data_IF_821110456588
#
_entry.id   IF_821110456588
#
_cell.length_a   1.000
_cell.length_b   1.000
_cell.length_c   1.000
_cell.angle_alpha   90.00
_cell.angle_beta   90.00
_cell.angle_gamma   90.00
#
_symmetry.space_group_name_H-M   'P 1'
#
loop_
_entity.id
_entity.type
_entity.pdbx_description
1 polymer ?
#
# COMPACT_ATOMS: atom_id res chain seq x y z
N UNK A 1 57.70 -49.78 -44.18
CA UNK A 1 57.11 -48.35 -44.73
C UNK A 1 55.56 -48.79 -45.32
N UNK A 2 54.89 -48.69 -43.75
CA UNK A 2 53.77 -47.16 -43.68
C UNK A 2 53.05 -47.29 -45.14
N UNK A 3 51.47 -47.84 -44.32
CA UNK A 3 50.27 -46.74 -43.69
C UNK A 3 49.56 -47.30 -42.91
N UNK A 4 49.48 -47.04 -42.37
CA UNK A 4 47.62 -47.20 -41.41
C UNK A 4 46.89 -45.92 -41.00
N UNK A 5 46.08 -45.87 -41.99
CA UNK A 5 45.47 -44.28 -41.44
C UNK A 5 44.01 -44.87 -41.50
N UNK A 6 43.05 -45.26 -40.69
CA UNK A 6 41.72 -44.97 -40.45
C UNK A 6 40.86 -44.16 -39.89
N UNK A 7 40.16 -43.12 -40.76
CA UNK A 7 39.45 -41.92 -40.00
C UNK A 7 37.94 -41.78 -39.35
N UNK A 8 37.96 -41.50 -38.54
CA UNK A 8 37.07 -41.25 -37.73
C UNK A 8 35.74 -41.00 -38.18
N UNK A 9 34.42 -41.86 -38.66
CA UNK A 9 33.46 -41.13 -38.95
C UNK A 9 32.19 -41.04 -37.71
N UNK A 10 32.51 -41.14 -36.57
CA UNK A 10 31.40 -41.20 -35.63
C UNK A 10 31.14 -40.00 -34.57
N UNK A 11 32.27 -38.97 -35.15
CA UNK A 11 31.72 -37.19 -34.47
C UNK A 11 30.28 -36.58 -35.48
N UNK A 12 29.86 -36.73 -36.48
CA UNK A 12 29.15 -36.04 -37.42
C UNK A 12 27.63 -36.29 -36.73
N UNK A 13 27.29 -37.06 -36.10
CA UNK A 13 25.93 -37.70 -35.93
C UNK A 13 25.19 -36.92 -34.73
N UNK A 14 26.18 -37.01 -33.36
CA UNK A 14 25.55 -36.60 -32.20
C UNK A 14 25.44 -35.07 -31.86
N UNK A 15 26.29 -34.10 -33.07
CA UNK A 15 26.34 -32.38 -32.99
C UNK A 15 25.04 -32.42 -33.50
N UNK A 16 24.00 -33.14 -34.27
CA UNK A 16 22.39 -32.48 -34.91
C UNK A 16 21.75 -32.56 -33.67
N UNK A 17 21.42 -33.88 -33.24
CA UNK A 17 20.36 -33.65 -32.03
C UNK A 17 20.70 -32.59 -31.19
N UNK A 18 21.75 -32.58 -30.69
CA UNK A 18 21.89 -31.53 -29.58
C UNK A 18 21.42 -29.88 -29.83
N UNK A 19 21.76 -29.59 -31.24
CA UNK A 19 21.15 -28.48 -32.18
C UNK A 19 20.05 -28.30 -31.73
N UNK A 20 19.25 -29.28 -32.38
CA UNK A 20 17.26 -29.64 -32.37
C UNK A 20 17.10 -29.63 -31.33
N UNK A 21 17.81 -29.58 -30.39
CA UNK A 21 16.86 -30.20 -28.80
C UNK A 21 16.86 -28.60 -28.10
N UNK A 22 17.93 -27.82 -28.37
CA UNK A 22 18.02 -26.27 -27.48
C UNK A 22 17.45 -25.22 -28.20
N UNK A 23 17.38 -25.96 -29.67
CA UNK A 23 16.23 -24.57 -30.55
C UNK A 23 14.99 -25.06 -30.20
N UNK A 24 14.54 -26.37 -29.48
CA UNK A 24 12.79 -26.61 -29.79
C UNK A 24 13.09 -25.76 -28.05
N UNK A 25 13.83 -26.05 -27.42
CA UNK A 25 13.59 -25.61 -26.08
C UNK A 25 13.24 -23.89 -25.71
N UNK A 26 14.19 -23.06 -26.60
CA UNK A 26 14.02 -22.17 -26.70
C UNK A 26 12.59 -21.32 -27.55
N UNK A 27 12.07 -22.15 -27.97
CA UNK A 27 10.60 -21.60 -29.17
C UNK A 27 9.98 -22.03 -27.91
N UNK A 28 9.95 -22.97 -27.20
CA UNK A 28 8.71 -23.26 -26.21
C UNK A 28 8.49 -22.44 -24.76
N UNK A 29 9.93 -21.78 -24.47
CA UNK A 29 10.41 -20.43 -23.61
C UNK A 29 9.59 -19.16 -24.59
N UNK A 30 9.74 -19.02 -25.15
CA UNK A 30 9.34 -17.55 -26.15
C UNK A 30 7.51 -17.81 -26.48
N UNK A 31 7.03 -19.35 -26.33
CA UNK A 31 5.61 -18.79 -26.57
C UNK A 31 4.87 -19.20 -25.07
N UNK A 32 5.69 -18.63 -23.87
CA UNK A 32 4.95 -18.53 -22.82
C UNK A 32 5.20 -17.62 -22.18
N UNK A 33 6.34 -16.39 -22.84
CA UNK A 33 6.40 -15.07 -22.53
C UNK A 33 5.24 -14.30 -22.77
N UNK A 34 4.19 -14.91 -22.08
CA UNK A 34 2.87 -13.72 -22.32
C UNK A 34 3.76 -12.08 -21.63
N UNK A 35 3.67 -11.72 -22.58
CA UNK A 35 3.93 -10.12 -22.51
C UNK A 35 3.26 -9.65 -20.85
N UNK A 36 3.44 -9.68 -19.98
CA UNK A 36 2.60 -8.83 -18.90
C UNK A 36 1.96 -7.80 -19.31
N UNK A 37 1.59 -7.28 -20.17
CA UNK A 37 0.50 -6.22 -20.26
C UNK A 37 0.22 -6.36 -18.76
N UNK A 38 0.63 -5.26 -17.77
CA UNK A 38 0.07 -4.55 -16.82
C UNK A 38 -0.85 -3.60 -17.40
N UNK A 39 -2.32 -4.21 -17.37
CA UNK A 39 -3.28 -3.95 -18.05
C UNK A 39 -3.28 -2.80 -16.61
N UNK A 40 -3.96 -1.26 -17.28
CA UNK A 40 -4.29 -0.37 -16.83
C UNK A 40 -5.47 -1.01 -15.75
N UNK A 41 -5.51 -0.50 -14.31
CA UNK A 41 -6.76 -0.61 -13.53
C UNK A 41 -8.10 0.28 -14.01
N UNK A 42 -9.20 -0.17 -14.22
CA UNK A 42 -9.97 0.28 -14.67
C UNK A 42 -11.08 1.04 -13.40
N UNK A 43 -11.42 2.17 -13.10
CA UNK A 43 -11.84 2.55 -12.49
C UNK A 43 -13.36 1.55 -12.08
N UNK A 44 -14.20 1.43 -12.65
CA UNK A 44 -15.57 0.28 -12.80
C UNK A 44 -14.85 -0.77 -11.85
N UNK A 45 -14.08 -1.48 -11.66
CA UNK A 45 -13.54 -2.79 -10.70
C UNK A 45 -12.71 -2.67 -9.83
N UNK A 46 -12.07 -1.18 -9.43
CA UNK A 46 -11.75 -1.24 -8.29
C UNK A 46 -12.14 -0.79 -7.24
N UNK A 47 -11.74 -0.91 -6.24
CA UNK A 47 -12.28 -0.76 -4.93
C UNK A 47 -11.61 -0.02 -4.13
N UNK A 48 -11.99 1.13 -3.58
CA UNK A 48 -11.69 1.22 -2.14
C UNK A 48 -12.64 1.60 -0.61
N UNK A 49 -11.98 1.54 0.65
CA UNK A 49 -12.95 1.63 1.49
C UNK A 49 -13.30 2.78 1.70
N UNK A 50 -15.00 2.94 2.37
CA UNK A 50 -15.23 4.25 1.99
C UNK A 50 -15.18 5.63 3.37
N UNK A 51 -14.91 5.05 3.95
CA UNK A 51 -14.28 5.38 5.51
C UNK A 51 -12.56 5.29 5.34
N UNK A 52 -11.04 6.25 5.64
CA UNK A 52 -10.43 6.25 6.38
C UNK A 52 -9.86 6.63 7.80
N UNK A 53 -9.65 6.02 8.32
CA UNK A 53 -9.25 6.44 9.91
C UNK A 53 -7.83 6.53 10.04
N UNK A 54 -7.40 7.76 10.26
CA UNK A 54 -5.78 7.75 10.68
C UNK A 54 -5.84 8.46 12.56
N UNK A 55 -4.17 8.52 12.47
CA UNK A 55 -4.01 9.27 13.78
C UNK A 55 -2.81 9.68 13.33
N UNK A 56 -1.81 10.75 14.12
CA UNK A 56 -0.23 11.16 13.81
C UNK A 56 1.02 10.07 13.96
N UNK A 57 0.32 9.19 14.65
CA UNK A 57 1.05 7.92 15.32
C UNK A 57 0.96 6.87 14.41
N UNK A 58 0.08 6.61 13.34
CA UNK A 58 -0.38 5.57 12.34
C UNK A 58 -1.14 4.63 13.06
N UNK A 59 -0.99 3.79 12.20
CA UNK A 59 -1.40 1.85 12.97
C UNK A 59 -2.80 2.04 12.85
N UNK A 60 -3.18 2.57 12.04
CA UNK A 60 -4.45 2.11 10.14
C UNK A 60 -4.04 1.66 9.16
N UNK A 61 -4.75 0.65 8.34
CA UNK A 61 -4.19 0.18 7.58
C UNK A 61 -5.70 0.67 6.72
N UNK A 62 -5.68 1.60 5.34
CA UNK A 62 -6.46 1.55 4.40
C UNK A 62 -6.01 0.80 3.33
N UNK A 63 -6.89 0.30 2.69
CA UNK A 63 -6.89 -0.78 1.10
C UNK A 63 -7.55 -0.45 -0.14
N UNK A 64 -6.73 -0.58 -0.80
CA UNK A 64 -7.42 -0.26 -2.29
C UNK A 64 -7.19 -1.65 -3.17
N UNK A 65 -8.29 -1.67 -3.83
CA UNK A 65 -7.93 -3.08 -5.13
C UNK A 65 -7.93 -2.79 -6.15
N UNK A 66 -7.28 -2.92 -6.90
CA UNK A 66 -6.92 -2.41 -7.97
C UNK A 66 -7.40 -3.80 -9.18
N UNK A 67 -8.35 -3.66 -10.44
CA UNK A 67 -8.22 -4.29 -11.38
C UNK A 67 -9.02 -3.99 -12.49
N UNK A 68 -8.64 -4.80 -13.44
CA UNK A 68 -8.69 -3.99 -15.03
C UNK A 68 -9.84 -4.17 -15.41
N UNK A 69 -10.09 -4.02 -16.77
CA UNK A 69 -11.48 -3.55 -17.59
C UNK A 69 -11.92 -5.44 -17.84
N UNK A 70 -11.16 -6.44 -17.43
CA UNK A 70 -11.57 -8.08 -17.15
C UNK A 70 -11.40 -8.42 -15.89
N UNK A 71 -11.74 -7.55 -15.17
CA UNK A 71 -11.87 -7.69 -13.66
C UNK A 71 -10.76 -8.43 -12.91
N UNK A 72 -9.53 -8.71 -13.60
CA UNK A 72 -8.20 -9.09 -13.03
C UNK A 72 -7.48 -8.23 -12.07
N UNK A 73 -6.69 -8.57 -11.20
CA UNK A 73 -6.01 -7.77 -10.41
C UNK A 73 -5.02 -7.27 -11.14
N UNK A 74 -4.40 -6.17 -10.81
CA UNK A 74 -3.65 -5.58 -11.10
C UNK A 74 -1.86 -5.34 -10.42
N UNK A 75 -0.98 -5.94 -10.71
CA UNK A 75 0.25 -6.30 -9.74
C UNK A 75 0.94 -5.20 -10.39
N UNK A 76 1.77 -4.25 -9.44
CA UNK A 76 2.26 -3.17 -9.51
C UNK A 76 1.82 -1.92 -10.37
N UNK A 77 0.53 -2.12 -10.24
CA UNK A 77 -0.40 -0.66 -10.61
C UNK A 77 -0.19 0.23 -9.06
N UNK A 78 -0.07 1.63 -10.02
CA UNK A 78 -0.53 2.60 -8.18
C UNK A 78 -1.41 3.00 -8.05
N UNK A 79 -1.91 3.41 -6.48
CA UNK A 79 -2.86 4.52 -6.52
C UNK A 79 -2.51 5.52 -5.74
N UNK A 80 -3.00 6.62 -6.00
CA UNK A 80 -2.96 7.58 -5.14
C UNK A 80 -4.02 7.74 -4.13
N UNK A 81 -3.41 8.45 -2.75
CA UNK A 81 -4.72 9.36 -1.88
C UNK A 81 -4.33 10.90 -1.78
N UNK A 82 -5.24 11.46 -2.31
CA UNK A 82 -5.55 12.80 -2.50
C UNK A 82 -6.30 13.59 -1.48
N UNK A 83 -5.58 14.09 -0.42
CA UNK A 83 -6.41 14.85 0.56
C UNK A 83 -6.49 16.53 0.33
N UNK A 84 -6.68 16.78 -1.14
CA UNK A 84 -6.44 18.20 -0.97
C UNK A 84 -8.08 18.33 -0.90
N UNK A 85 -9.02 17.60 -0.98
CA UNK A 85 -10.36 17.62 -0.41
C UNK A 85 -10.37 17.63 1.10
N UNK A 86 -9.85 17.68 1.88
CA UNK A 86 -9.82 17.40 3.16
C UNK A 86 -8.54 18.41 3.89
N UNK A 87 -8.98 19.83 3.63
CA UNK A 87 -8.15 20.52 4.30
C UNK A 87 -7.50 20.74 6.05
N UNK A 88 -8.45 20.21 6.71
CA UNK A 88 -8.55 19.77 8.00
C UNK A 88 -7.41 18.74 8.42
N UNK A 89 -6.78 18.17 7.24
CA UNK A 89 -6.31 16.82 7.62
C UNK A 89 -5.13 17.07 7.36
N UNK A 90 -3.69 17.26 8.03
CA UNK A 90 -2.62 17.55 7.72
C UNK A 90 -1.65 15.95 7.84
N UNK A 91 -0.91 15.77 6.78
CA UNK A 91 -0.88 14.16 6.51
C UNK A 91 1.15 14.55 7.14
N UNK A 92 1.72 13.91 8.21
CA UNK A 92 2.61 13.91 8.81
C UNK A 92 4.02 14.03 7.10
N UNK A 93 5.34 15.07 7.61
CA UNK A 93 6.17 15.41 6.93
C UNK A 93 6.43 13.83 6.11
N UNK A 94 7.23 12.51 6.67
CA UNK A 94 7.51 11.53 6.35
C UNK A 94 7.25 10.81 5.53
N UNK A 95 5.55 11.11 5.25
CA UNK A 95 4.95 10.72 4.12
C UNK A 95 4.33 11.63 3.15
N UNK A 96 4.28 13.08 3.15
CA UNK A 96 4.15 14.10 2.26
C UNK A 96 5.78 15.42 2.12
N UNK A 97 6.54 14.71 2.24
CA UNK A 97 7.66 15.23 1.76
C UNK A 97 8.07 16.87 0.91
N UNK A 98 7.30 16.65 -0.30
CA UNK A 98 6.79 17.70 -0.85
C UNK A 98 5.61 18.75 -0.74
N UNK A 99 5.13 18.24 0.03
CA UNK A 99 3.74 18.97 0.49
C UNK A 99 2.81 19.06 -0.38
N UNK A 100 2.59 18.02 -1.50
CA UNK A 100 1.69 18.41 -2.33
C UNK A 100 0.24 17.21 -1.83
N UNK A 101 0.11 16.79 -0.67
CA UNK A 101 -0.88 16.32 0.20
C UNK A 101 -1.61 15.24 -0.91
N UNK A 102 -0.01 14.19 -1.16
CA UNK A 102 -0.51 13.03 -2.05
C UNK A 102 0.19 12.04 -1.70
N UNK A 103 -0.51 10.47 -1.25
CA UNK A 103 0.32 9.40 -0.86
C UNK A 103 0.15 8.27 -2.00
N UNK A 104 1.48 7.74 -2.53
CA UNK A 104 1.18 7.05 -3.57
C UNK A 104 1.07 5.44 -3.06
N UNK A 105 0.87 4.93 -3.22
CA UNK A 105 0.98 3.04 -3.57
C UNK A 105 1.18 2.38 -4.29
N UNK A 106 2.14 0.95 -4.20
CA UNK A 106 1.89 0.07 -5.06
C UNK A 106 0.90 -0.81 -4.94
N UNK A 107 0.19 -1.76 -5.50
CA UNK A 107 -0.28 -2.88 -5.64
C UNK A 107 1.07 -4.11 -5.43
N UNK A 108 0.43 -4.68 -4.54
CA UNK A 108 1.00 -6.35 -4.28
C UNK A 108 0.55 -7.18 -5.47
N UNK A 109 0.92 -8.12 -5.80
CA UNK A 109 0.54 -9.61 -6.86
C UNK A 109 -0.53 -9.68 -6.60
N UNK A 110 -1.39 -9.28 -5.85
CA UNK A 110 -3.34 -10.03 -6.53
C UNK A 110 -3.62 -8.05 -6.14
N UNK A 111 -2.95 -7.56 -6.71
CA UNK A 111 -3.99 -5.63 -7.23
C UNK A 111 -4.13 -5.23 -5.82
N UNK A 112 -3.37 -5.61 -4.12
CA UNK A 112 -3.96 -4.57 -3.23
C UNK A 112 -2.98 -3.98 -3.31
N UNK A 113 -3.25 -2.91 -2.72
CA UNK A 113 -2.55 -1.80 -2.70
C UNK A 113 -3.30 -1.59 -0.63
N UNK A 114 -1.93 -1.24 0.37
CA UNK A 114 -2.23 -1.03 1.55
C UNK A 114 -1.52 0.39 1.91
N UNK A 115 -2.07 1.32 2.59
CA UNK A 115 -2.23 2.56 2.90
C UNK A 115 -1.25 2.31 4.54
N UNK A 116 -0.72 2.60 5.19
CA UNK A 116 -0.33 2.79 6.40
C UNK A 116 0.18 4.58 7.04
N UNK A 117 -0.94 5.26 6.78
CA UNK A 117 -1.32 6.74 6.83
C UNK A 117 -0.99 7.05 8.26
N UNK A 118 0.18 8.30 8.22
CA UNK A 118 0.02 9.05 9.20
C UNK A 118 -0.49 10.56 8.87
N UNK A 119 -1.45 10.86 9.95
CA UNK A 119 -2.22 12.16 9.46
C UNK A 119 -2.99 12.50 10.94
N UNK A 120 -3.00 13.70 10.78
CA UNK A 120 -3.79 14.60 12.03
C UNK A 120 -4.51 15.27 11.51
N UNK A 121 -5.50 16.41 12.47
CA UNK A 121 -5.58 17.44 12.32
C UNK A 121 -7.39 17.76 12.98
N UNK A 122 -7.68 18.99 13.54
CA UNK A 122 -9.02 19.18 13.34
C UNK A 122 -10.29 18.92 12.65
N UNK A 123 -10.12 18.62 11.24
CA UNK A 123 -10.84 18.84 10.30
C UNK A 123 -11.99 17.15 9.94
N UNK A 124 -13.16 17.05 9.56
CA UNK A 124 -13.94 15.94 8.38
C UNK A 124 -13.14 16.57 7.30
N UNK A 125 -13.23 16.00 6.14
CA UNK A 125 -13.08 15.67 5.19
C UNK A 125 -13.30 15.11 4.20
N UNK A 126 -13.33 15.25 3.18
CA UNK A 126 -12.75 13.95 1.51
C UNK A 126 -11.60 14.14 1.03
N UNK A 127 -10.91 12.45 1.04
CA UNK A 127 -10.23 12.68 0.11
C UNK A 127 -10.79 11.59 -1.42
N UNK A 128 -9.76 12.04 -2.26
CA UNK A 128 -10.34 11.03 -3.77
C UNK A 128 -9.25 10.05 -3.38
N UNK A 129 -9.70 8.80 -3.70
CA UNK A 129 -8.71 7.92 -4.24
C UNK A 129 -8.75 7.49 -5.74
N UNK A 130 -6.81 7.68 -6.48
CA UNK A 130 -7.21 7.73 -7.95
C UNK A 130 -6.29 6.49 -8.49
N UNK A 131 -6.47 5.95 -9.56
CA UNK A 131 -5.93 4.98 -10.42
C UNK A 131 -5.74 5.63 -11.83
N UNK A 132 -4.76 4.87 -12.56
CA UNK A 132 -4.94 5.03 -13.82
C UNK A 132 -5.38 6.65 -14.52
N UNK A 133 -4.92 7.57 -13.68
CA UNK A 133 -5.31 9.11 -13.49
C UNK A 133 -6.72 9.50 -13.21
N UNK A 134 -8.01 8.18 -13.16
CA UNK A 134 -9.09 8.81 -12.50
C UNK A 134 -9.57 8.01 -11.31
N UNK A 135 -9.99 9.33 -10.81
CA UNK A 135 -10.92 9.16 -9.24
C UNK A 135 -11.76 7.66 -9.42
N UNK A 136 -11.23 6.95 -8.38
CA UNK A 136 -11.63 5.63 -8.05
C UNK A 136 -13.02 5.66 -7.06
N UNK A 137 -12.99 6.61 -5.89
CA UNK A 137 -13.60 6.32 -4.93
C UNK A 137 -13.41 8.12 -4.29
N UNK A 138 -14.45 8.41 -3.71
CA UNK A 138 -14.06 9.76 -3.04
C UNK A 138 -14.51 9.00 -1.04
N UNK A 139 -13.78 9.28 -0.46
CA UNK A 139 -13.75 8.63 1.16
C UNK A 139 -13.74 9.45 2.32
N UNK A 140 -14.39 9.48 2.94
CA UNK A 140 -14.86 10.88 4.15
C UNK A 140 -13.15 10.02 4.98
N UNK A 141 -12.61 11.30 5.83
CA UNK A 141 -11.67 10.94 6.59
C UNK A 141 -12.00 11.49 7.72
N UNK A 142 -11.33 10.28 8.75
CA UNK A 142 -11.43 10.48 10.51
C UNK A 142 -10.37 10.47 10.78
N UNK A 143 -10.05 11.24 11.74
CA UNK A 143 -9.08 11.06 11.99
C UNK A 143 -9.26 11.40 14.17
N UNK A 144 -8.10 10.93 14.54
CA UNK A 144 -7.75 11.06 16.29
C UNK A 144 -7.42 12.03 16.85
N UNK A 145 -6.57 12.90 15.68
CA UNK A 145 -6.37 14.30 16.69
C UNK A 145 -7.40 15.01 16.62
N UNK A 146 -8.20 15.87 17.48
CA UNK A 146 -9.43 16.22 17.26
C UNK A 146 -9.07 17.70 17.85
N UNK A 147 -8.03 18.36 17.97
CA UNK A 147 -7.44 19.21 18.33
C UNK A 147 -6.44 19.99 17.38
N UNK A 148 -5.92 19.62 16.46
CA UNK A 148 -4.93 19.49 15.23
C UNK A 148 -3.71 19.92 15.63
N UNK A 149 -3.07 19.15 17.05
CA UNK A 149 -1.58 19.61 17.05
C UNK A 149 -0.59 18.37 16.82
N UNK A 150 -1.01 17.41 15.95
CA UNK A 150 -0.40 16.49 15.49
C UNK A 150 -0.02 15.22 16.36
N UNK A 151 -0.92 15.31 17.57
CA UNK A 151 -0.21 14.21 18.77
C UNK A 151 -2.16 13.54 18.98
N UNK A 152 -1.45 12.28 19.58
CA UNK A 152 -3.12 12.14 20.09
C UNK A 152 -2.89 11.84 21.36
N UNK A 153 -3.38 12.78 22.40
CA UNK A 153 -2.89 13.09 23.67
C UNK A 153 -4.48 12.79 24.74
N UNK A 154 -4.40 13.39 25.95
CA UNK A 154 -5.34 13.68 26.77
C UNK A 154 -6.46 14.77 26.17
N UNK A 155 -6.17 15.86 25.50
CA UNK A 155 -7.28 16.61 24.72
C UNK A 155 -7.95 15.89 23.97
N UNK A 156 -7.45 14.97 22.98
CA UNK A 156 -8.32 14.32 22.23
C UNK A 156 -9.02 13.49 22.60
N UNK A 157 -8.62 12.47 23.60
CA UNK A 157 -9.47 11.53 24.53
C UNK A 157 -10.51 12.65 25.29
N UNK A 158 -10.26 13.62 25.86
CA UNK A 158 -11.30 14.51 26.27
C UNK A 158 -12.21 14.68 25.29
N UNK A 159 -12.09 15.17 24.40
CA UNK A 159 -12.79 15.62 22.69
C UNK A 159 -13.71 14.13 22.73
N UNK A 160 -13.05 13.12 22.51
CA UNK A 160 -13.93 11.97 22.25
C UNK A 160 -14.78 11.76 23.15
N UNK A 161 -14.60 12.17 24.44
CA UNK A 161 -15.82 11.22 26.11
C UNK A 161 -16.86 12.41 24.96
N UNK A 162 -16.61 13.77 25.31
CA UNK A 162 -17.83 14.68 24.57
C UNK A 162 -18.76 14.37 23.53
N UNK A 163 -18.38 13.34 22.87
CA UNK A 163 -19.07 12.47 21.83
C UNK A 163 -19.60 11.06 22.19
N UNK A 164 -19.45 10.48 23.10
CA UNK A 164 -20.06 9.49 23.56
C UNK A 164 -21.42 9.50 23.81
N UNK A 165 -21.94 8.18 22.67
CA UNK A 165 -23.86 8.33 22.87
C UNK A 165 -24.15 8.74 21.69
N UNK A 166 -23.35 9.86 20.79
CA UNK A 166 -23.86 10.45 19.58
C UNK A 166 -23.45 9.62 18.35
N UNK A 167 -24.51 9.76 17.14
CA UNK A 167 -24.17 9.19 15.99
C UNK A 167 -23.10 9.78 14.81
N UNK A 168 -22.40 10.89 15.81
CA UNK A 168 -21.65 12.13 14.79
C UNK A 168 -20.23 10.93 14.02
N UNK A 169 -19.91 11.16 12.84
CA UNK A 169 -18.77 10.07 12.37
C UNK A 169 -17.36 11.03 12.63
N UNK A 170 -17.27 12.12 13.69
CA UNK A 170 -16.33 12.27 14.12
C UNK A 170 -15.36 11.66 15.29
N UNK A 171 -16.24 10.73 15.81
CA UNK A 171 -15.94 9.68 16.83
C UNK A 171 -15.93 8.38 16.35
N UNK A 172 -16.98 8.06 15.62
CA UNK A 172 -17.02 6.79 15.10
C UNK A 172 -16.36 5.67 14.55
N UNK A 173 -14.76 5.19 14.91
CA UNK A 173 -14.03 4.86 14.58
C UNK A 173 -14.39 3.59 13.83
N UNK A 174 -15.08 2.62 14.56
CA UNK A 174 -14.82 1.65 14.12
C UNK A 174 -16.72 1.13 13.06
N UNK A 175 -17.02 2.25 12.65
CA UNK A 175 -18.14 2.60 11.60
C UNK A 175 -19.90 1.71 11.64
N UNK A 176 -20.13 1.37 13.38
CA UNK A 176 -21.25 1.33 13.72
C UNK A 176 -21.79 2.27 13.80
N UNK A 177 -21.54 3.57 13.44
CA UNK A 177 -22.80 4.29 13.61
C UNK A 177 -23.23 5.48 14.76
N UNK A 178 -22.40 4.52 15.92
CA UNK A 178 -22.70 5.71 17.35
C UNK A 178 -20.61 5.30 18.21
N UNK A 179 -20.78 6.94 18.91
CA UNK A 179 -19.59 6.58 19.27
C UNK A 179 -19.57 6.40 21.06
N UNK A 180 -19.06 4.88 20.93
CA UNK A 180 -18.48 4.22 22.22
C UNK A 180 -17.84 3.83 22.76
N UNK A 181 -17.89 2.56 23.55
CA UNK A 181 -16.77 2.34 24.24
C UNK A 181 -15.45 1.52 23.39
N UNK A 182 -15.89 1.12 22.46
CA UNK A 182 -15.34 0.49 20.79
C UNK A 182 -14.20 1.63 20.79
N UNK A 183 -14.71 2.68 20.18
CA UNK A 183 -14.42 3.80 19.49
C UNK A 183 -13.38 4.61 20.74
N UNK A 184 -13.31 4.91 21.57
CA UNK A 184 -12.44 4.82 23.16
C UNK A 184 -11.73 3.96 23.15
N UNK A 185 -11.81 2.71 22.64
CA UNK A 185 -10.83 1.66 23.18
C UNK A 185 -9.78 1.88 21.95
N UNK A 186 -10.23 2.44 20.64
CA UNK A 186 -9.34 2.31 19.24
C UNK A 186 -8.34 3.77 19.55
N UNK A 187 -8.98 4.78 20.15
CA UNK A 187 -7.81 6.12 20.81
C UNK A 187 -7.17 5.57 21.43
N UNK A 188 -7.56 4.77 22.49
CA UNK A 188 -6.54 4.36 23.73
C UNK A 188 -5.33 3.63 22.80
N UNK A 189 -5.46 2.99 22.13
CA UNK A 189 -4.71 1.97 20.98
C UNK A 189 -3.84 3.19 20.33
N UNK A 190 -3.94 4.23 20.75
CA UNK A 190 -2.77 5.14 19.67
C UNK A 190 -2.23 5.93 20.28
N UNK A 191 -2.89 6.27 21.91
CA UNK A 191 -2.70 7.45 23.13
C UNK A 191 -0.69 7.66 22.71
N UNK A 192 -0.77 8.80 22.62
CA UNK A 192 0.93 9.08 22.82
C UNK A 192 1.47 9.16 21.00
N UNK A 193 0.75 8.93 20.39
CA UNK A 193 1.35 8.19 18.93
C UNK A 193 1.31 9.99 17.81
N UNK A 194 2.14 10.66 17.74
CA UNK A 194 2.24 11.77 16.94
C UNK A 194 3.16 11.68 15.90
N UNK A 195 3.24 12.88 15.15
CA UNK A 195 4.08 12.57 13.56
C UNK A 195 5.47 13.04 13.89
N UNK A 196 6.07 13.05 15.35
CA UNK A 196 7.64 13.51 15.42
C UNK A 196 8.18 11.98 15.86
N UNK A 197 7.52 11.01 16.39
CA UNK A 197 8.10 9.68 17.26
C UNK A 197 7.65 9.07 15.61
N UNK A 198 8.67 8.86 15.20
CA UNK A 198 8.94 7.63 14.10
C UNK A 198 8.81 6.54 14.35
N UNK A 199 7.16 5.53 13.94
CA UNK A 199 7.49 4.20 14.87
C UNK A 199 8.56 3.46 15.03
N UNK A 200 8.52 3.16 16.03
CA UNK A 200 9.65 2.28 16.34
C UNK A 200 10.29 1.14 15.69
N UNK A 201 10.96 1.04 14.87
CA UNK A 201 11.49 0.28 14.06
C UNK A 201 12.08 -0.88 14.66
N UNK A 202 11.50 -2.16 14.80
CA UNK A 202 12.29 -3.37 15.35
C UNK A 202 13.64 -3.51 14.86
N UNK A 203 14.57 -2.12 15.62
CA UNK A 203 16.01 -2.58 15.51
C UNK A 203 16.21 -3.94 16.08
N UNK A 204 16.17 -5.03 15.83
CA UNK A 204 16.62 -6.18 16.50
C UNK A 204 17.80 -5.54 17.41
N UNK A 205 18.06 -5.59 18.45
CA UNK A 205 19.35 -5.84 18.85
C UNK A 205 20.51 -5.97 18.29
N UNK A 206 20.53 -7.17 17.60
CA UNK A 206 21.34 -7.51 16.69
C UNK A 206 21.57 -6.87 15.90
N UNK A 207 20.70 -5.88 14.86
CA UNK A 207 21.64 -4.77 14.15
C UNK A 207 22.39 -4.12 14.37
N UNK A 208 22.22 -3.22 15.88
CA UNK A 208 23.21 -2.54 16.52
C UNK A 208 24.39 -2.89 16.68
N UNK A 209 24.49 -4.11 17.16
CA UNK A 209 25.82 -4.88 17.38
C UNK A 209 26.60 -5.31 16.02
N UNK A 210 26.14 -5.16 15.20
CA UNK A 210 27.09 -5.30 13.88
C UNK A 210 28.08 -4.01 13.34
N UNK A 211 27.58 -2.57 13.87
CA UNK A 211 28.38 -1.64 13.68
C UNK A 211 29.25 -1.09 14.72
N UNK A 212 29.07 -2.04 15.74
CA UNK A 212 30.32 -2.35 16.70
C UNK A 212 31.65 -3.30 16.40
N UNK A 213 31.60 -3.61 15.29
CA UNK A 213 33.16 -4.45 14.97
C UNK A 213 33.70 -4.08 13.97
#
# INVERSE_FOLDING_TARGET
MHDNTKAPRRLFQSLGLAVVLTLGLALVSAALARIAHADAPDPRYCIAQPVMVSAPGGGFNYTVTLRDGANQPVPGGTAILDFTGAPGILVCEDMDPDHDRRIVGSANSIGVVTFSVRAGGTGAGTLEVIAASAVIATVSVRTMDFDGDMDVDQSDRSALVTLLGTAGPAGDFDLNGIVDAADQSMLEQRYGGNCALLPARAATWGMVKGLYR
#
